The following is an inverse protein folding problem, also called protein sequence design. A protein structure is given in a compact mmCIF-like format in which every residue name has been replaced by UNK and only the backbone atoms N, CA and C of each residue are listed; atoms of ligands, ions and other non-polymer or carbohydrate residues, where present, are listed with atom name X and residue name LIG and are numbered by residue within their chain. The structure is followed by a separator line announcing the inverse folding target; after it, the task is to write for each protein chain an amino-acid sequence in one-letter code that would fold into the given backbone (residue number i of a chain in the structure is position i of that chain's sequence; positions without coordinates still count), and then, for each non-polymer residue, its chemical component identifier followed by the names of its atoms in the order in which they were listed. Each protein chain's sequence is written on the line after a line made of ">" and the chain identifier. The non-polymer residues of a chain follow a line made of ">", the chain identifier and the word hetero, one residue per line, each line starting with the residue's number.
data_IF_716513061291
#
_entry.id   IF_716513061291
#
_cell.length_a   1.000
_cell.length_b   1.000
_cell.length_c   1.000
_cell.angle_alpha   90.00
_cell.angle_beta   90.00
_cell.angle_gamma   90.00
#
_symmetry.space_group_name_H-M   'P 1'
#
loop_
_entity.id
_entity.type
_entity.pdbx_description
1 polymer ?
#
# COMPACT_ATOMS: atom_id res chain seq x y z
N UNK A 1 -23.11 -80.62 31.99
CA UNK A 1 -22.63 -79.12 32.09
C UNK A 1 -21.78 -79.15 30.85
N UNK A 2 -22.35 -78.65 30.08
CA UNK A 2 -21.62 -78.03 28.53
C UNK A 2 -22.65 -76.63 27.60
N UNK A 3 -23.50 -76.43 28.51
CA UNK A 3 -24.39 -74.64 28.08
C UNK A 3 -23.55 -74.25 28.44
N UNK A 4 -22.64 -73.59 29.27
CA UNK A 4 -21.92 -72.64 29.81
C UNK A 4 -20.60 -72.51 29.25
N UNK A 5 -19.86 -72.96 28.17
CA UNK A 5 -18.98 -73.10 27.32
C UNK A 5 -19.77 -72.26 26.33
N UNK A 6 -20.78 -72.48 25.79
CA UNK A 6 -21.21 -72.13 24.35
C UNK A 6 -21.86 -70.76 24.72
N UNK A 7 -22.58 -70.36 26.20
CA UNK A 7 -22.69 -68.90 26.10
C UNK A 7 -21.72 -67.76 26.10
N UNK A 8 -20.26 -68.35 26.82
CA UNK A 8 -19.23 -67.73 27.30
C UNK A 8 -18.37 -67.54 25.83
N UNK A 9 -18.54 -67.95 24.77
CA UNK A 9 -18.15 -68.05 23.67
C UNK A 9 -18.72 -66.90 22.94
N UNK A 10 -20.34 -66.58 22.40
CA UNK A 10 -21.03 -65.73 22.06
C UNK A 10 -20.84 -64.36 22.93
N UNK A 11 -20.64 -63.98 24.18
CA UNK A 11 -20.33 -63.04 24.55
C UNK A 11 -19.06 -62.73 24.32
N UNK A 12 -18.00 -63.54 24.07
CA UNK A 12 -16.44 -62.81 23.80
C UNK A 12 -17.00 -62.26 22.23
N UNK A 13 -17.89 -63.18 21.48
CA UNK A 13 -17.61 -62.70 20.01
C UNK A 13 -18.44 -61.41 20.18
N UNK A 14 -19.13 -61.50 20.58
CA UNK A 14 -20.34 -59.72 20.22
C UNK A 14 -19.04 -58.53 21.29
N UNK A 15 -18.24 -58.92 22.53
CA UNK A 15 -17.49 -58.30 23.15
C UNK A 15 -16.62 -57.47 22.05
N UNK A 16 -16.13 -59.09 21.08
CA UNK A 16 -14.77 -58.83 20.34
C UNK A 16 -15.54 -57.47 18.93
N UNK A 17 -16.51 -57.92 18.58
CA UNK A 17 -17.46 -57.05 17.37
C UNK A 17 -17.56 -55.63 18.04
N UNK A 18 -17.60 -55.35 19.40
CA UNK A 18 -17.99 -53.74 19.94
C UNK A 18 -16.66 -53.46 19.91
N UNK A 19 -15.58 -54.12 20.32
CA UNK A 19 -14.02 -53.42 20.59
C UNK A 19 -13.59 -53.25 19.13
N UNK A 20 -13.72 -53.82 17.93
CA UNK A 20 -13.58 -53.95 16.54
C UNK A 20 -14.52 -52.49 16.23
N UNK A 21 -15.53 -52.62 16.43
CA UNK A 21 -16.38 -50.85 16.33
C UNK A 21 -15.73 -49.84 16.79
N UNK A 22 -15.45 -49.87 17.95
CA UNK A 22 -15.12 -48.63 18.59
C UNK A 22 -13.74 -48.24 18.16
N UNK A 23 -12.65 -49.04 17.68
CA UNK A 23 -11.59 -48.86 17.53
C UNK A 23 -11.49 -48.51 15.85
N UNK A 24 -12.79 -48.60 14.86
CA UNK A 24 -12.92 -48.19 13.17
C UNK A 24 -13.25 -46.75 13.88
N UNK A 25 -14.80 -46.59 14.65
CA UNK A 25 -14.99 -45.29 14.91
C UNK A 25 -14.23 -44.54 15.28
N UNK A 26 -12.78 -44.55 16.38
CA UNK A 26 -12.12 -43.82 16.88
C UNK A 26 -11.24 -43.49 15.46
N UNK A 27 -11.02 -44.75 14.43
CA UNK A 27 -9.65 -44.61 13.80
C UNK A 27 -10.93 -43.21 12.33
N UNK A 28 -12.27 -43.24 12.33
CA UNK A 28 -13.14 -42.84 11.30
C UNK A 28 -13.12 -41.14 11.75
N UNK A 29 -13.17 -41.05 13.33
CA UNK A 29 -13.14 -40.02 13.96
C UNK A 29 -11.80 -39.17 14.02
N UNK A 30 -10.52 -39.88 13.93
CA UNK A 30 -8.96 -39.38 13.93
C UNK A 30 -9.42 -39.09 12.25
N UNK A 31 -9.10 -39.53 11.31
CA UNK A 31 -9.35 -39.32 10.05
C UNK A 31 -10.13 -37.75 9.78
N UNK A 32 -11.62 -38.29 10.33
CA UNK A 32 -12.35 -37.02 10.17
C UNK A 32 -11.63 -35.48 10.58
N UNK A 33 -11.10 -35.55 11.88
CA UNK A 33 -10.72 -34.71 12.68
C UNK A 33 -9.26 -34.25 11.82
N UNK A 34 -8.33 -35.08 11.45
CA UNK A 34 -7.14 -34.44 10.46
C UNK A 34 -7.70 -33.80 8.88
N UNK A 35 -8.76 -34.39 8.12
CA UNK A 35 -9.51 -33.85 7.36
C UNK A 35 -9.79 -32.01 6.90
N UNK A 36 -10.91 -32.15 8.64
CA UNK A 36 -11.43 -30.87 8.71
C UNK A 36 -10.21 -29.90 9.09
N UNK A 37 -9.39 -30.22 10.11
CA UNK A 37 -8.62 -29.06 10.35
C UNK A 37 -7.54 -29.14 9.24
N UNK A 38 -7.58 -29.44 8.26
CA UNK A 38 -6.66 -29.21 6.77
C UNK A 38 -7.80 -28.56 5.56
N UNK A 39 -8.95 -28.54 5.75
CA UNK A 39 -9.87 -27.87 5.59
C UNK A 39 -10.23 -26.27 5.99
N UNK A 40 -10.32 -26.17 7.00
CA UNK A 40 -10.71 -25.01 7.89
C UNK A 40 -8.91 -24.30 7.51
N UNK A 41 -7.81 -25.07 7.61
CA UNK A 41 -6.62 -24.67 7.10
C UNK A 41 -6.48 -23.48 5.85
N UNK A 42 -6.36 -24.18 4.86
CA UNK A 42 -7.27 -23.95 3.88
C UNK A 42 -8.24 -22.61 3.65
N UNK A 43 -9.51 -22.83 4.34
CA UNK A 43 -10.30 -21.57 4.21
C UNK A 43 -9.91 -20.55 5.03
N UNK A 44 -8.90 -20.46 5.98
CA UNK A 44 -8.38 -19.64 6.98
C UNK A 44 -7.56 -18.78 5.78
N UNK A 45 -6.58 -19.64 4.96
CA UNK A 45 -5.12 -18.95 4.47
C UNK A 45 -6.23 -18.35 3.17
N UNK A 46 -7.45 -18.93 2.42
CA UNK A 46 -7.78 -18.61 1.24
C UNK A 46 -8.66 -16.83 1.57
N UNK A 47 -9.09 -16.95 2.95
CA UNK A 47 -9.55 -15.68 3.44
C UNK A 47 -8.49 -14.62 3.81
N UNK A 48 -7.66 -15.08 4.42
CA UNK A 48 -6.55 -13.75 4.32
C UNK A 48 -5.57 -13.57 3.34
N UNK A 49 -6.03 -14.33 2.21
CA UNK A 49 -5.13 -13.59 0.66
C UNK A 49 -6.09 -12.96 0.28
N UNK A 50 -7.46 -13.19 0.39
CA UNK A 50 -8.89 -12.13 -0.16
C UNK A 50 -8.58 -10.92 1.03
N UNK A 51 -8.43 -10.93 1.73
CA UNK A 51 -8.24 -9.77 2.94
C UNK A 51 -7.08 -8.94 2.55
N UNK A 52 -6.37 -9.59 2.63
CA UNK A 52 -4.62 -8.93 1.79
C UNK A 52 -4.74 -8.51 0.47
N UNK A 53 -5.46 -9.02 -0.43
CA UNK A 53 -5.40 -8.55 -2.01
C UNK A 53 -6.50 -7.71 -1.92
N UNK A 54 -7.53 -7.14 -1.05
CA UNK A 54 -8.37 -6.29 -0.85
C UNK A 54 -7.92 -5.36 -0.46
N UNK A 55 -6.83 -5.42 0.64
CA UNK A 55 -6.20 -4.30 1.34
C UNK A 55 -5.14 -3.75 0.30
N UNK A 56 -4.55 -4.49 -0.45
CA UNK A 56 -3.60 -4.26 -1.44
C UNK A 56 -4.20 -3.07 -2.43
N UNK A 57 -5.34 -3.73 -3.17
CA UNK A 57 -6.34 -3.39 -4.59
C UNK A 57 -6.76 -1.47 -3.15
N UNK A 58 -7.18 -1.29 -2.47
CA UNK A 58 -7.51 -0.10 -1.66
C UNK A 58 -6.22 0.51 -1.65
N UNK A 59 -5.03 -0.20 -1.41
CA UNK A 59 -3.73 1.01 -1.14
C UNK A 59 -3.48 1.42 -2.31
N UNK A 60 -3.78 0.19 -3.50
CA UNK A 60 -3.05 0.61 -5.11
C UNK A 60 -4.32 1.79 -5.36
N UNK A 61 -5.30 1.62 -4.84
CA UNK A 61 -6.54 2.82 -5.56
C UNK A 61 -6.03 3.92 -4.98
N UNK A 62 -5.80 3.92 -3.94
CA UNK A 62 -5.70 5.41 -2.98
C UNK A 62 -4.23 5.91 -3.19
N UNK A 63 -3.13 4.54 -3.75
CA UNK A 63 -1.31 5.34 -3.78
C UNK A 63 -2.20 5.74 -5.17
N UNK A 64 -2.37 5.28 -6.16
CA UNK A 64 -2.86 5.50 -7.53
C UNK A 64 -3.31 6.48 -7.44
N UNK A 65 -3.91 6.70 -6.87
CA UNK A 65 -4.89 7.87 -6.37
C UNK A 65 -4.45 9.47 -5.55
N UNK A 66 -3.02 8.99 -5.21
CA UNK A 66 -2.06 9.97 -5.06
C UNK A 66 -1.23 10.57 -5.99
N UNK A 67 -1.54 10.20 -7.23
CA UNK A 67 -1.57 10.78 -8.49
C UNK A 67 -2.27 10.81 -9.24
N UNK A 68 -4.03 11.23 -8.69
CA UNK A 68 -5.30 10.92 -9.20
C UNK A 68 -5.45 12.11 -9.45
N UNK A 69 -6.31 12.57 -11.03
CA UNK A 69 -6.42 13.94 -11.73
C UNK A 69 -6.74 14.78 -10.68
N UNK A 70 -6.98 14.54 -9.14
CA UNK A 70 -7.20 16.36 -8.63
C UNK A 70 -6.20 16.67 -7.68
N UNK A 71 -5.29 15.85 -7.57
CA UNK A 71 -3.68 16.50 -7.50
C UNK A 71 -2.97 16.98 -8.63
N UNK A 72 -3.33 16.41 -9.57
CA UNK A 72 -2.88 16.89 -11.04
C UNK A 72 -3.61 18.38 -10.95
N UNK A 73 -4.91 18.16 -11.01
CA UNK A 73 -5.88 19.07 -11.57
C UNK A 73 -5.44 20.35 -10.40
N UNK A 74 -5.24 20.30 -9.19
CA UNK A 74 -4.73 21.40 -8.14
C UNK A 74 -3.72 21.68 -8.26
N UNK A 75 -2.35 20.88 -9.24
CA UNK A 75 -1.15 21.44 -9.11
C UNK A 75 -1.43 21.88 -10.22
N UNK A 76 -1.87 22.01 -11.44
CA UNK A 76 -2.01 22.62 -12.62
C UNK A 76 -2.67 24.09 -12.35
N UNK A 77 -3.58 24.06 -11.37
CA UNK A 77 -4.46 25.53 -11.12
C UNK A 77 -3.76 26.13 -10.16
N UNK A 78 -3.24 25.63 -9.68
CA UNK A 78 -1.48 26.40 -8.71
C UNK A 78 -0.84 27.11 -9.91
N UNK A 79 -0.54 26.16 -10.80
CA UNK A 79 0.55 26.79 -11.46
C UNK A 79 0.16 27.62 -12.50
N UNK A 80 -0.97 27.38 -13.18
CA UNK A 80 -1.11 28.99 -13.52
C UNK A 80 -1.73 29.83 -13.22
N UNK A 81 -1.97 29.74 -12.17
CA UNK A 81 -2.31 31.18 -10.80
C UNK A 81 -0.42 31.58 -10.44
N UNK A 82 0.28 30.77 -10.29
CA UNK A 82 1.71 31.39 -10.07
C UNK A 82 2.12 32.07 -12.08
N UNK A 83 1.63 31.29 -12.76
CA UNK A 83 1.79 32.04 -13.99
C UNK A 83 1.31 33.45 -14.62
N UNK A 84 0.24 33.28 -14.09
CA UNK A 84 -0.84 35.28 -14.06
C UNK A 84 0.18 35.93 -13.33
N UNK A 85 0.39 35.61 -11.73
CA UNK A 85 1.04 36.52 -11.16
C UNK A 85 2.59 37.16 -11.47
N UNK A 86 3.53 36.04 -12.22
CA UNK A 86 4.78 36.19 -12.97
C UNK A 86 4.65 37.31 -14.16
N UNK A 87 3.26 37.35 -14.72
CA UNK A 87 2.72 37.63 -16.18
C UNK A 87 2.77 38.97 -15.38
N UNK A 88 1.96 39.56 -14.35
CA UNK A 88 1.76 40.33 -13.88
C UNK A 88 2.70 41.41 -13.43
N UNK A 89 3.41 40.78 -12.18
CA UNK A 89 4.47 41.25 -12.03
C UNK A 89 5.68 41.63 -13.09
N UNK A 90 5.79 41.24 -14.61
CA UNK A 90 6.51 41.52 -15.12
C UNK A 90 5.56 42.84 -15.83
N UNK A 91 4.70 42.45 -16.00
CA UNK A 91 3.90 43.95 -16.46
C UNK A 91 3.98 45.08 -15.84
N UNK A 92 3.91 44.97 -14.82
CA UNK A 92 4.23 46.13 -13.41
C UNK A 92 5.63 46.67 -13.57
N UNK A 93 6.68 45.44 -13.81
CA UNK A 93 8.34 45.78 -13.84
C UNK A 93 9.25 45.98 -15.03
N UNK A 94 8.31 45.25 -15.77
CA UNK A 94 9.10 45.98 -17.29
C UNK A 94 9.64 47.11 -17.94
N UNK A 95 8.86 48.25 -17.64
CA UNK A 95 8.54 49.84 -17.68
C UNK A 95 9.74 50.11 -17.03
N UNK A 96 9.83 49.49 -15.58
CA UNK A 96 10.62 50.44 -14.47
C UNK A 96 11.83 49.99 -15.20
N UNK A 97 12.48 48.49 -15.20
CA UNK A 97 13.36 47.97 -15.68
C UNK A 97 14.47 48.62 -16.81
N UNK A 98 13.24 48.97 -18.05
CA UNK A 98 14.36 49.10 -19.09
C UNK A 98 14.16 50.91 -18.78
N UNK A 99 13.47 51.41 -18.28
CA UNK A 99 14.11 52.86 -18.07
C UNK A 99 15.11 52.84 -16.64
N UNK A 100 15.40 52.05 -16.16
CA UNK A 100 16.51 51.77 -15.59
C UNK A 100 17.94 51.05 -16.20
N UNK A 101 17.77 50.42 -16.85
CA UNK A 101 19.02 50.26 -18.02
C UNK A 101 18.89 51.01 -18.79
N UNK A 102 18.35 52.01 -19.52
CA UNK A 102 18.28 53.24 -20.31
C UNK A 102 19.27 53.68 -19.82
N UNK A 103 18.69 54.04 -18.52
CA UNK A 103 19.30 55.57 -17.98
C UNK A 103 20.93 55.12 -17.52
N UNK A 104 20.80 54.08 -16.70
CA UNK A 104 22.98 53.49 -16.54
C UNK A 104 23.46 53.21 -18.08
N UNK A 105 22.67 52.97 -18.90
CA UNK A 105 23.55 52.57 -20.71
C UNK A 105 24.03 54.26 -20.54
N UNK A 106 23.08 55.37 -20.67
CA UNK A 106 23.15 56.77 -20.94
C UNK A 106 23.68 57.17 -19.87
N UNK A 107 24.17 56.98 -18.81
CA UNK A 107 25.00 57.65 -17.75
C UNK A 107 25.80 57.36 -17.78
N UNK A 108 27.08 57.76 -18.38
CA UNK A 108 28.19 57.24 -18.87
C UNK A 108 29.09 58.28 -17.62
N UNK A 109 29.27 57.39 -16.48
CA UNK A 109 30.57 58.00 -15.42
C UNK A 109 31.52 58.04 -15.50
N UNK A 110 32.61 58.85 -15.97
CA UNK A 110 33.91 58.75 -15.92
C UNK A 110 34.38 58.55 -14.56
N UNK A 111 34.67 57.56 -14.50
CA UNK A 111 35.84 57.15 -13.36
C UNK A 111 37.70 57.51 -13.44
N UNK A 112 38.19 58.28 -13.02
CA UNK A 112 39.85 58.32 -13.17
C UNK A 112 40.18 57.39 -12.39
N UNK A 113 40.80 56.40 -12.76
CA UNK A 113 41.07 54.87 -12.13
C UNK A 113 42.11 55.69 -10.81
N UNK A 114 41.98 55.21 -10.11
CA UNK A 114 42.69 55.60 -8.33
C UNK A 114 44.15 55.80 -8.71
N UNK A 115 44.75 54.95 -9.50
CA UNK A 115 45.98 55.31 -9.75
C UNK A 115 46.58 56.33 -10.57
N UNK A 116 45.60 56.82 -10.89
CA UNK A 116 46.18 58.54 -11.27
C UNK A 116 46.07 59.61 -10.67
N UNK A 117 44.94 59.34 -9.33
CA UNK A 117 44.98 60.32 -8.45
C UNK A 117 46.20 60.97 -8.07
N UNK A 118 46.75 62.21 -8.76
CA UNK A 118 47.85 62.88 -7.80
C UNK A 118 47.89 63.31 -6.38
N UNK A 119 48.70 62.47 -5.94
CA UNK A 119 49.23 62.96 -4.32
C UNK A 119 49.69 64.28 -4.00
N UNK A 120 48.67 65.83 -3.81
CA UNK A 120 49.02 66.85 -3.61
C UNK A 120 49.59 66.74 -1.90
#
# INVERSE_FOLDING_TARGET
>A
MASTAYNGIDTLMEAEKEASAIIQEARQMRQSAMSEAREKAKEEVETYRAQMEAEFQDKQKNSVGAGSAKEVEELTAETDRQIEMLKNDYKENSEKMLNLVVEAVLNVNPQIPEKMKKSA
#
